data_IF_250162548192
#
_entry.id   IF_250162548192
#
_cell.length_a   1.000
_cell.length_b   1.000
_cell.length_c   1.000
_cell.angle_alpha   90.00
_cell.angle_beta   90.00
_cell.angle_gamma   90.00
#
_symmetry.space_group_name_H-M   'P 1'
#
loop_
_entity.id
_entity.type
_entity.pdbx_description
1 polymer ?
#
# COMPACT_ATOMS: atom_id res chain seq x y z
N UNK A 1 -11.45 20.59 22.82
CA UNK A 1 -12.05 19.76 21.90
C UNK A 1 -10.92 18.53 22.08
N UNK A 2 -9.79 19.12 21.14
CA UNK A 2 -8.41 18.43 20.76
C UNK A 2 -7.51 17.77 22.12
N UNK A 3 -7.20 18.16 23.03
CA UNK A 3 -6.59 17.91 23.99
C UNK A 3 -7.42 16.97 24.96
N UNK A 4 -9.03 17.20 25.19
CA UNK A 4 -9.23 16.21 26.06
C UNK A 4 -9.44 15.30 25.10
N UNK A 5 -9.87 14.78 23.79
CA UNK A 5 -9.82 13.93 22.64
C UNK A 5 -7.88 12.95 22.64
N UNK A 6 -7.39 13.80 23.05
CA UNK A 6 -5.91 13.35 22.96
C UNK A 6 -5.51 12.16 25.05
N UNK A 7 -5.99 13.14 25.65
CA UNK A 7 -5.62 12.88 27.12
C UNK A 7 -6.64 11.18 26.78
N UNK A 8 -8.04 11.11 26.47
CA UNK A 8 -8.35 10.00 26.28
C UNK A 8 -8.21 9.05 25.82
N UNK A 9 -7.75 9.24 24.33
CA UNK A 9 -7.31 8.41 23.49
C UNK A 9 -5.66 7.69 23.56
N UNK A 10 -4.85 8.77 24.57
CA UNK A 10 -4.08 7.68 25.03
C UNK A 10 -3.81 6.17 25.63
N UNK A 11 -4.64 6.40 26.94
CA UNK A 11 -4.51 4.79 27.12
C UNK A 11 -5.40 3.98 26.76
N UNK A 12 -6.75 4.34 25.44
CA UNK A 12 -6.88 3.34 24.82
C UNK A 12 -5.76 2.90 23.77
N UNK A 13 -5.36 3.68 23.13
CA UNK A 13 -4.04 3.21 22.25
C UNK A 13 -3.09 2.48 22.91
N UNK A 14 -2.56 2.70 24.18
CA UNK A 14 -1.65 2.15 25.00
C UNK A 14 -2.43 0.44 25.06
N UNK A 15 -3.04 0.01 25.27
CA UNK A 15 -3.96 -1.27 25.75
C UNK A 15 -4.43 -1.60 24.66
N UNK A 16 -4.76 -0.97 23.40
CA UNK A 16 -5.03 -1.51 22.23
C UNK A 16 -3.89 -2.15 21.23
N UNK A 17 -2.42 -1.43 21.49
CA UNK A 17 -1.44 -2.08 20.67
C UNK A 17 -0.52 -2.89 21.86
N UNK A 18 -1.14 -2.99 23.27
CA UNK A 18 -0.39 -4.07 24.16
C UNK A 18 -1.45 -4.96 23.99
N UNK A 19 -2.83 -5.26 23.25
CA UNK A 19 -3.25 -6.22 23.45
C UNK A 19 -3.12 -6.88 21.78
N UNK A 20 -2.95 -6.21 20.42
CA UNK A 20 -2.65 -6.69 19.55
C UNK A 20 -1.27 -7.21 19.67
N UNK A 21 -0.02 -6.85 19.76
CA UNK A 21 0.92 -7.38 20.34
C UNK A 21 0.93 -8.27 21.44
N UNK A 22 0.07 -9.03 21.76
CA UNK A 22 -0.39 -10.39 22.33
C UNK A 22 -0.96 -10.76 22.09
N UNK A 23 -2.03 -10.71 20.50
CA UNK A 23 -2.94 -11.32 19.78
C UNK A 23 -2.79 -11.04 18.74
N UNK A 24 -1.22 -11.44 18.01
CA UNK A 24 -1.12 -11.31 17.08
C UNK A 24 -1.92 -11.74 15.69
N UNK A 25 -2.41 -13.00 15.79
CA UNK A 25 -3.59 -13.87 15.29
C UNK A 25 -4.75 -12.28 14.56
N UNK A 26 -5.41 -11.98 15.02
CA UNK A 26 -5.96 -11.21 15.32
C UNK A 26 -5.69 -9.97 14.04
N UNK A 27 -4.59 -9.33 13.92
CA UNK A 27 -4.24 -8.33 12.67
C UNK A 27 -4.04 -9.87 11.53
N UNK A 28 -3.44 -10.59 11.86
CA UNK A 28 -3.47 -11.60 10.82
C UNK A 28 -4.92 -11.67 9.76
N UNK A 29 -5.53 -12.11 11.14
CA UNK A 29 -6.72 -12.83 10.66
C UNK A 29 -7.42 -11.28 9.96
N UNK A 30 -7.46 -10.34 10.42
CA UNK A 30 -8.27 -8.75 9.76
C UNK A 30 -7.50 -8.52 8.54
N UNK A 31 -6.41 -8.36 8.21
CA UNK A 31 -5.20 -7.58 7.14
C UNK A 31 -5.82 -9.72 6.17
N UNK A 32 -5.84 -10.63 6.32
CA UNK A 32 -6.37 -11.61 5.39
C UNK A 32 -7.88 -11.14 5.34
N UNK A 33 -8.61 -10.81 6.09
CA UNK A 33 -10.18 -10.77 5.56
C UNK A 33 -10.12 -9.76 4.64
N UNK A 34 -9.41 -8.42 4.98
CA UNK A 34 -9.58 -7.28 4.53
C UNK A 34 -8.84 -7.39 3.07
N UNK A 35 -7.44 -8.17 2.92
CA UNK A 35 -7.49 -8.89 1.55
C UNK A 35 -7.83 -9.55 0.46
N UNK A 36 -8.99 -10.47 1.32
CA UNK A 36 -9.65 -11.34 0.64
C UNK A 36 -10.45 -10.70 0.03
N UNK A 37 -11.08 -9.54 0.28
CA UNK A 37 -12.95 -8.77 0.30
C UNK A 37 -12.08 -7.28 -0.57
N UNK A 38 -11.06 -7.19 -0.75
CA UNK A 38 -9.73 -5.96 -1.85
C UNK A 38 -9.87 -6.82 -2.92
N UNK A 39 -9.33 -8.51 -2.76
CA UNK A 39 -8.84 -9.00 -3.79
C UNK A 39 -10.21 -9.67 -5.08
N UNK A 40 -11.49 -9.73 -4.15
CA UNK A 40 -12.42 -10.10 -4.60
C UNK A 40 -13.18 -8.95 -5.57
N UNK A 41 -12.90 -7.90 -4.94
CA UNK A 41 -13.51 -6.42 -5.30
C UNK A 41 -12.73 -6.06 -7.07
N UNK A 42 -11.00 -6.47 -7.06
CA UNK A 42 -10.25 -6.41 -7.81
C UNK A 42 -10.95 -7.35 -8.78
N UNK A 43 -11.02 -8.87 -8.36
CA UNK A 43 -10.79 -10.04 -9.63
C UNK A 43 -12.72 -10.11 -10.78
N UNK A 44 -13.37 -8.82 -9.49
CA UNK A 44 -14.55 -8.74 -10.38
C UNK A 44 -15.13 -7.66 -11.19
N UNK A 45 -14.01 -6.83 -11.38
CA UNK A 45 -13.79 -5.64 -12.29
C UNK A 45 -12.52 -5.74 -13.00
N UNK A 46 -11.56 -6.68 -13.12
CA UNK A 46 -11.04 -6.93 -13.80
C UNK A 46 -10.50 -6.64 -14.92
N UNK A 47 -11.64 -7.05 -16.05
CA UNK A 47 -11.65 -6.62 -17.12
C UNK A 47 -12.18 -5.08 -17.27
N UNK A 48 -13.23 -4.38 -16.42
CA UNK A 48 -13.12 -3.43 -16.55
C UNK A 48 -11.92 -2.57 -16.00
N UNK A 49 -11.38 -3.17 -14.98
CA UNK A 49 -10.25 -2.58 -14.89
C UNK A 49 -9.13 -2.20 -16.36
N UNK A 50 -8.89 -3.57 -16.99
CA UNK A 50 -7.80 -3.23 -17.76
C UNK A 50 -8.77 -2.40 -19.02
N UNK A 51 -9.55 -2.60 -19.30
CA UNK A 51 -10.52 -1.74 -20.47
C UNK A 51 -10.26 -0.17 -20.48
N UNK A 52 -10.25 0.03 -19.11
CA UNK A 52 -10.01 1.51 -18.67
C UNK A 52 -8.74 1.65 -18.84
N UNK A 53 -7.59 1.18 -17.88
CA UNK A 53 -6.24 1.00 -18.79
C UNK A 53 -6.01 1.50 -20.07
N UNK A 54 -6.11 0.48 -20.42
CA UNK A 54 -5.87 0.39 -22.12
C UNK A 54 -6.80 1.68 -23.06
N UNK A 55 -7.44 1.85 -22.68
CA UNK A 55 -8.49 2.83 -23.47
C UNK A 55 -7.86 4.34 -22.88
N UNK A 56 -6.95 4.55 -21.88
CA UNK A 56 -6.31 5.75 -21.33
C UNK A 56 -5.18 5.31 -21.90
N UNK A 57 -4.15 3.96 -22.32
CA UNK A 57 -3.05 4.14 -22.92
C UNK A 57 -3.55 4.42 -24.14
N UNK A 58 -4.58 4.32 -25.57
CA UNK A 58 -4.63 4.27 -26.42
C UNK A 58 -4.33 6.06 -26.74
N UNK A 59 -5.04 6.67 -25.64
CA UNK A 59 -5.42 8.18 -25.92
C UNK A 59 -4.10 8.83 -25.97
N UNK A 60 -3.29 8.36 -25.30
CA UNK A 60 -1.53 8.79 -25.39
C UNK A 60 -1.50 10.06 -26.08
N UNK A 61 -1.51 10.06 -27.39
CA UNK A 61 -1.57 10.85 -28.47
C UNK A 61 -2.25 12.43 -28.26
N UNK A 62 -3.12 11.94 -28.01
CA UNK A 62 -4.03 13.81 -27.31
C UNK A 62 -3.63 14.15 -26.08
N UNK A 63 -2.60 13.50 -25.51
CA UNK A 63 -2.14 14.20 -24.05
C UNK A 63 -0.60 14.09 -23.63
N UNK A 64 0.07 13.32 -24.98
CA UNK A 64 1.63 13.17 -24.31
C UNK A 64 2.48 14.75 -24.46
N UNK A 65 1.65 15.84 -25.15
CA UNK A 65 2.37 17.24 -24.89
C UNK A 65 2.30 18.07 -23.77
N UNK A 66 1.07 17.54 -22.79
CA UNK A 66 1.00 17.63 -22.02
C UNK A 66 2.08 18.42 -20.91
N UNK A 67 1.92 19.51 -20.40
CA UNK A 67 3.25 19.86 -19.52
C UNK A 67 3.44 18.98 -18.39
N UNK A 68 4.98 18.73 -17.89
CA UNK A 68 5.27 17.85 -17.24
C UNK A 68 4.65 18.76 -15.79
N UNK A 69 4.75 19.50 -15.46
CA UNK A 69 4.46 20.28 -14.55
C UNK A 69 2.97 20.69 -13.53
N UNK A 70 1.81 19.99 -14.90
CA UNK A 70 0.67 20.10 -14.45
C UNK A 70 0.61 18.31 -13.95
N UNK A 71 1.20 17.30 -14.91
CA UNK A 71 1.11 16.11 -14.57
C UNK A 71 2.20 15.59 -13.31
N UNK A 72 2.49 16.27 -12.93
CA UNK A 72 3.31 15.99 -11.46
C UNK A 72 5.14 15.49 -11.82
N UNK A 73 5.53 15.37 -12.64
CA UNK A 73 6.74 14.65 -12.85
C UNK A 73 6.81 15.29 -14.65
N UNK A 74 8.14 15.01 -14.53
CA UNK A 74 9.06 15.07 -16.45
C UNK A 74 8.85 13.32 -16.21
N UNK A 75 8.94 13.25 -18.27
CA UNK A 75 8.91 12.14 -17.77
C UNK A 75 10.35 11.45 -17.98
N UNK A 76 10.27 9.92 -17.93
CA UNK A 76 11.87 8.96 -17.97
C UNK A 76 11.60 8.25 -18.54
N UNK A 77 12.26 7.84 -19.87
CA UNK A 77 12.34 6.88 -19.92
C UNK A 77 10.35 6.30 -20.62
N UNK A 78 10.53 5.07 -20.49
CA UNK A 78 9.59 4.33 -20.91
C UNK A 78 8.30 4.19 -19.17
N UNK A 79 8.56 4.90 -17.99
CA UNK A 79 8.01 5.11 -17.05
C UNK A 79 6.64 6.39 -17.38
N UNK A 80 6.97 7.07 -18.48
CA UNK A 80 6.10 8.32 -19.14
C UNK A 80 4.82 7.84 -19.50
N UNK A 81 3.46 7.91 -19.36
CA UNK A 81 3.35 8.69 -18.74
C UNK A 81 2.46 7.56 -18.06
N UNK A 82 2.50 6.23 -17.80
CA UNK A 82 1.70 4.92 -17.79
C UNK A 82 1.61 5.03 -16.42
N UNK A 83 2.67 5.71 -15.26
CA UNK A 83 2.25 5.47 -14.06
C UNK A 83 0.96 5.75 -13.18
N UNK A 84 1.19 7.19 -13.64
CA UNK A 84 -0.29 8.04 -13.68
C UNK A 84 -1.49 7.24 -14.05
N UNK A 85 -1.40 6.49 -15.45
CA UNK A 85 -3.06 5.46 -16.11
C UNK A 85 -3.31 4.50 -15.00
N UNK A 86 -2.48 3.92 -14.18
CA UNK A 86 -2.31 2.86 -13.06
C UNK A 86 -3.55 3.19 -12.58
N UNK A 87 -3.15 4.71 -11.37
CA UNK A 87 -3.91 5.54 -10.46
C UNK A 87 -5.13 5.75 -10.99
N UNK A 88 -5.25 6.52 -12.37
CA UNK A 88 -6.74 6.90 -12.37
C UNK A 88 -7.28 5.73 -13.15
N UNK A 89 -7.29 4.32 -13.78
CA UNK A 89 -7.92 4.20 -14.31
C UNK A 89 -7.73 3.03 -13.18
N UNK A 90 -7.02 2.14 -12.49
CA UNK A 90 -7.23 0.71 -11.64
C UNK A 90 -7.51 1.36 -10.27
N UNK A 91 -7.21 2.58 -9.60
CA UNK A 91 -7.40 3.45 -8.58
C UNK A 91 -8.46 3.78 -8.57
N UNK A 92 -9.22 4.94 -9.27
CA UNK A 92 -10.55 5.36 -9.24
C UNK A 92 -11.59 4.38 -9.24
N UNK A 93 -11.61 3.07 -10.12
CA UNK A 93 -12.32 1.84 -10.28
C UNK A 93 -12.53 1.18 -9.03
N UNK A 94 -11.26 0.88 -8.27
CA UNK A 94 -11.12 0.28 -7.12
C UNK A 94 -12.24 1.24 -6.38
N UNK A 95 -11.60 2.40 -6.28
CA UNK A 95 -12.39 3.49 -5.23
C UNK A 95 -13.77 3.31 -4.98
N UNK A 96 -14.23 3.61 -6.00
CA UNK A 96 -16.02 3.26 -6.61
C UNK A 96 -16.67 2.16 -6.33
N UNK A 97 -15.93 0.83 -6.17
CA UNK A 97 -16.37 0.10 -5.88
C UNK A 97 -16.26 -0.78 -4.79
N UNK A 98 -15.04 -0.45 -3.99
CA UNK A 98 -14.93 -0.15 -2.69
C UNK A 98 -16.13 -0.44 -1.21
N UNK A 99 -16.75 0.76 -1.70
CA UNK A 99 -17.93 0.87 -0.78
C UNK A 99 -19.61 0.11 -1.55
N UNK A 100 -19.26 -1.24 -2.32
CA UNK A 100 -20.43 -2.02 -2.28
C UNK A 100 -19.89 -3.12 -0.95
N UNK A 101 -19.08 -2.74 -0.53
CA UNK A 101 -18.61 -4.03 0.68
C UNK A 101 -18.39 -3.32 2.16
N UNK A 102 -18.12 -2.19 1.89
CA UNK A 102 -17.73 -1.49 3.06
C UNK A 102 -18.88 -0.01 3.57
N UNK A 103 -19.02 0.23 4.68
CA UNK A 103 -18.98 2.02 4.72
C UNK A 103 -17.74 2.28 4.98
N UNK A 104 -17.58 3.39 4.12
CA UNK A 104 -16.16 4.09 3.64
C UNK A 104 -16.73 5.25 3.69
N UNK A 105 -15.71 6.03 4.66
CA UNK A 105 -15.06 7.32 4.66
C UNK A 105 -14.13 7.51 4.88
N UNK A 106 -14.09 8.83 3.52
CA UNK A 106 -12.38 9.34 3.72
C UNK A 106 -12.34 10.83 4.39
N UNK A 107 -11.34 10.33 5.04
CA UNK A 107 -11.02 11.28 6.46
C UNK A 107 -9.94 12.37 5.63
N UNK A 108 -9.36 12.11 4.89
CA UNK A 108 -7.93 12.86 4.50
C UNK A 108 -6.94 12.65 5.12
N UNK A 109 -6.86 11.83 6.05
CA UNK A 109 -5.68 11.02 6.47
C UNK A 109 -4.12 11.79 6.08
N UNK A 110 -3.30 12.51 6.46
CA UNK A 110 -1.89 12.58 5.57
C UNK A 110 -1.37 11.59 5.06
N UNK A 111 -1.27 10.24 4.41
CA UNK A 111 -0.32 9.19 4.03
C UNK A 111 0.04 9.65 2.86
N UNK A 112 1.25 8.99 2.18
CA UNK A 112 1.67 8.64 0.49
C UNK A 112 0.66 8.08 0.11
N UNK A 113 -0.21 6.97 0.70
CA UNK A 113 -0.55 6.28 -0.24
C UNK A 113 -1.74 7.02 -1.26
N UNK A 114 -2.00 6.11 -2.28
CA UNK A 114 -2.64 6.75 -3.39
C UNK A 114 -4.51 6.66 -2.75
N UNK A 115 -4.74 6.00 -2.43
CA UNK A 115 -6.34 5.33 -1.52
C UNK A 115 -6.56 5.41 -0.12
N UNK A 116 -7.08 6.16 0.67
CA UNK A 116 -7.21 6.35 2.28
C UNK A 116 -8.46 5.59 2.13
N UNK A 117 -9.36 4.55 2.90
CA UNK A 117 -10.13 4.75 3.48
C UNK A 117 -10.17 3.92 4.71
N UNK A 118 -10.93 4.52 5.50
CA UNK A 118 -11.68 4.11 6.84
C UNK A 118 -12.47 3.04 6.53
N UNK A 119 -13.01 1.89 6.80
CA UNK A 119 -13.80 1.00 6.32
C UNK A 119 -13.90 0.49 7.61
N UNK A 120 -15.73 0.39 7.45
CA UNK A 120 -16.60 -0.24 8.96
C UNK A 120 -17.46 -1.13 8.14
N UNK A 121 -17.23 -2.54 8.83
CA UNK A 121 -18.73 -3.06 8.81
C UNK A 121 -18.89 -4.07 10.12
N UNK A 122 -20.21 -4.45 10.08
CA UNK A 122 -20.62 -5.51 10.80
C UNK A 122 -20.00 -6.83 11.29
N UNK A 123 -19.35 -6.88 9.81
CA UNK A 123 -18.02 -8.25 9.97
C UNK A 123 -16.39 -8.08 10.39
N UNK A 124 -16.23 -7.02 10.57
CA UNK A 124 -14.88 -6.46 11.12
C UNK A 124 -15.23 -6.84 12.59
N UNK A 125 -15.97 -6.34 13.43
CA UNK A 125 -16.71 -6.31 14.52
C UNK A 125 -16.78 -7.85 14.93
N UNK A 126 -17.69 -8.63 14.31
CA UNK A 126 -17.55 -10.22 14.54
C UNK A 126 -16.24 -10.99 14.86
N UNK A 127 -15.28 -10.44 13.61
CA UNK A 127 -13.78 -10.96 13.47
C UNK A 127 -13.13 -10.46 14.29
N UNK A 128 -13.25 -9.24 15.03
CA UNK A 128 -12.02 -8.83 16.23
C UNK A 128 -12.71 -9.21 17.37
N UNK A 129 -14.28 -9.71 17.63
CA UNK A 129 -15.10 -10.15 18.32
C UNK A 129 -15.10 -8.77 19.71
N UNK A 130 -15.47 -7.38 18.84
CA UNK A 130 -16.29 -6.41 19.59
C UNK A 130 -14.66 -5.71 19.87
N UNK A 131 -13.35 -5.78 19.65
CA UNK A 131 -11.90 -5.02 19.83
C UNK A 131 -11.77 -3.88 18.47
N UNK A 132 -12.88 -4.22 17.55
CA UNK A 132 -13.01 -3.11 16.76
C UNK A 132 -13.90 -3.33 15.51
N UNK A 133 -14.80 -2.26 14.80
CA UNK A 133 -15.11 -2.49 13.82
C UNK A 133 -14.78 -1.92 12.60
N UNK A 134 -13.92 -1.49 12.37
CA UNK A 134 -13.06 -0.72 11.59
C UNK A 134 -11.80 -1.20 11.40
N UNK A 135 -11.17 -0.07 9.90
CA UNK A 135 -9.65 -0.31 9.85
C UNK A 135 -9.25 0.13 8.75
N UNK A 136 -7.93 1.26 9.01
CA UNK A 136 -7.17 1.92 8.09
C UNK A 136 -6.81 1.42 6.82
N UNK A 137 -7.29 1.11 5.80
CA UNK A 137 -7.37 0.46 4.35
C UNK A 137 -5.92 1.85 3.68
N UNK A 138 -4.91 1.75 3.63
CA UNK A 138 -3.62 2.31 2.78
C UNK A 138 -3.87 1.29 1.45
N UNK A 139 -4.03 1.85 0.30
CA UNK A 139 -3.82 1.07 -0.72
C UNK A 139 -3.16 2.12 -2.09
N UNK A 140 -1.93 1.49 -2.50
CA UNK A 140 -0.87 2.29 -3.05
C UNK A 140 -0.78 1.73 -4.48
N UNK A 141 -1.03 2.62 -5.46
CA UNK A 141 -1.31 2.08 -7.31
C UNK A 141 0.20 2.15 -7.40
N UNK A 142 0.78 0.90 -8.15
CA UNK A 142 2.11 1.05 -8.33
C UNK A 142 2.22 0.40 -9.55
N UNK A 143 2.25 0.97 -10.60
CA UNK A 143 2.50 0.81 -11.95
C UNK A 143 3.57 0.71 -12.75
N UNK A 144 3.95 -0.79 -13.15
CA UNK A 144 5.61 -0.77 -14.04
C UNK A 144 4.96 -1.45 -14.87
N UNK A 145 6.35 -1.10 -15.90
CA UNK A 145 6.63 -1.68 -17.19
C UNK A 145 7.60 -3.11 -17.38
N UNK A 146 7.92 -3.43 -18.40
CA UNK A 146 8.82 -4.56 -18.68
C UNK A 146 10.38 -4.09 -18.26
N UNK A 147 10.38 -3.28 -18.04
CA UNK A 147 12.04 -3.12 -17.31
C UNK A 147 11.95 -2.95 -15.90
N UNK A 148 10.98 -2.89 -15.59
CA UNK A 148 10.91 -2.88 -13.55
C UNK A 148 11.27 -4.29 -13.51
N UNK A 149 11.79 -4.46 -12.07
CA UNK A 149 11.60 -5.52 -11.42
C UNK A 149 10.57 -5.78 -10.62
N UNK A 150 9.60 -6.97 -11.19
CA UNK A 150 8.11 -7.04 -10.75
C UNK A 150 8.21 -8.06 -9.41
N UNK A 151 9.15 -8.79 -8.58
CA UNK A 151 9.24 -9.54 -7.71
C UNK A 151 8.88 -8.54 -6.81
N UNK A 152 8.84 -7.06 -6.60
CA UNK A 152 9.04 -6.77 -5.59
C UNK A 152 7.94 -5.59 -6.11
N UNK A 153 7.59 -4.05 -4.75
CA UNK A 153 7.35 -3.16 -4.79
C UNK A 153 7.82 -2.21 -3.68
N UNK A 154 7.91 -1.10 -4.37
CA UNK A 154 8.41 0.21 -3.39
C UNK A 154 7.41 1.35 -2.60
N UNK A 155 8.33 0.99 -1.43
CA UNK A 155 7.32 1.56 -0.62
C UNK A 155 7.97 2.97 0.26
N UNK A 156 7.27 3.88 0.24
CA UNK A 156 7.65 4.99 1.27
C UNK A 156 7.41 5.18 2.41
N UNK A 157 8.39 5.34 3.14
CA UNK A 157 8.01 6.06 4.62
C UNK A 157 6.39 5.86 5.49
N UNK A 158 6.29 6.79 4.52
CA UNK A 158 4.69 7.13 4.83
C UNK A 158 3.47 6.64 4.49
N UNK A 159 3.95 5.53 3.56
CA UNK A 159 3.12 4.03 3.01
C UNK A 159 2.69 2.57 4.30
N UNK A 160 3.75 2.46 5.20
CA UNK A 160 4.07 1.46 6.01
C UNK A 160 4.10 1.79 7.22
N UNK A 161 3.25 1.03 8.25
CA UNK A 161 2.91 1.09 9.41
C UNK A 161 4.16 0.95 10.31
N UNK A 162 4.76 1.22 11.15
CA UNK A 162 5.91 1.05 11.88
C UNK A 162 5.59 0.20 13.46
N UNK A 163 6.32 0.65 14.27
CA UNK A 163 6.11 -0.17 16.38
C UNK A 163 4.66 0.47 16.98
N UNK A 164 5.02 2.12 16.81
CA UNK A 164 3.34 2.29 17.07
C UNK A 164 4.11 2.62 18.62
N UNK A 165 5.09 3.89 19.17
CA UNK A 165 5.29 3.60 20.71
C UNK A 165 4.48 5.57 21.00
N UNK A 166 4.12 5.39 21.73
CA UNK A 166 3.65 6.47 22.21
C UNK A 166 4.07 7.15 23.38
N UNK A 167 4.90 8.73 22.66
CA UNK A 167 5.74 9.28 23.56
C UNK A 167 5.00 10.49 24.31
N UNK A 168 4.90 10.22 25.60
CA UNK A 168 3.92 11.59 26.33
C UNK A 168 5.03 12.92 26.07
N UNK A 169 6.17 13.01 26.14
CA UNK A 169 7.17 14.09 26.17
C UNK A 169 6.77 14.64 24.86
N UNK A 170 6.80 14.16 23.78
CA UNK A 170 6.70 14.31 22.31
C UNK A 170 5.25 14.72 22.00
N UNK A 171 3.86 14.00 22.62
CA UNK A 171 2.88 14.26 22.88
C UNK A 171 2.40 13.52 21.39
N UNK A 172 3.18 12.30 20.86
CA UNK A 172 2.54 11.61 19.76
C UNK A 172 3.00 10.31 19.70
N UNK A 173 2.60 9.71 18.62
CA UNK A 173 3.13 8.33 18.07
C UNK A 173 4.36 8.28 16.80
N UNK A 174 5.39 7.33 17.22
CA UNK A 174 6.69 7.80 16.95
C UNK A 174 7.23 5.79 16.59
N UNK A 175 7.50 5.49 15.37
CA UNK A 175 8.06 4.22 14.94
C UNK A 175 9.77 4.23 15.44
N UNK A 176 9.74 3.02 15.72
CA UNK A 176 11.52 2.60 15.99
C UNK A 176 11.94 2.43 14.18
N UNK A 177 13.01 2.55 14.01
CA UNK A 177 13.51 2.20 12.87
C UNK A 177 13.37 0.63 12.30
N UNK A 178 13.08 0.47 11.08
CA UNK A 178 13.17 -0.96 10.65
C UNK A 178 14.68 -1.22 9.78
N UNK A 179 15.40 -2.38 10.35
CA UNK A 179 16.47 -2.90 9.30
C UNK A 179 15.77 -3.41 7.96
N UNK A 180 16.54 -2.76 6.75
CA UNK A 180 15.58 -3.13 5.21
C UNK A 180 17.24 -3.69 5.04
N UNK A 181 17.10 -5.03 4.91
CA UNK A 181 18.28 -5.51 4.74
C UNK A 181 18.69 -5.95 3.38
N UNK A 182 19.54 -5.97 1.98
CA UNK A 182 19.70 -6.52 0.67
C UNK A 182 21.47 -7.28 1.18
N UNK A 183 21.12 -8.08 0.06
CA UNK A 183 22.39 -8.93 0.28
C UNK A 183 23.82 -8.01 -0.54
N UNK A 184 23.75 -6.62 -0.61
CA UNK A 184 24.95 -5.74 -1.07
C UNK A 184 24.69 -4.90 0.09
N UNK A 185 23.68 -3.95 0.42
CA UNK A 185 23.60 -2.98 1.65
C UNK A 185 22.44 -2.95 2.53
N UNK A 186 22.24 -2.14 3.64
CA UNK A 186 21.39 -2.35 4.33
C UNK A 186 20.98 -0.67 5.50
N UNK A 187 19.96 -0.34 5.32
CA UNK A 187 19.63 0.66 5.88
C UNK A 187 18.62 0.94 6.64
N UNK A 188 18.59 1.57 7.61
CA UNK A 188 17.68 1.91 8.35
C UNK A 188 16.01 2.73 7.57
N UNK A 189 15.16 1.96 7.75
CA UNK A 189 13.89 2.42 6.82
C UNK A 189 13.05 2.94 8.27
N UNK A 190 12.33 3.92 8.42
CA UNK A 190 11.92 5.12 9.32
C UNK A 190 10.33 4.63 8.71
N UNK A 191 9.60 4.01 9.25
CA UNK A 191 8.22 4.15 8.76
C UNK A 191 7.37 5.34 9.51
N UNK A 192 6.58 5.56 8.74
CA UNK A 192 5.67 7.41 9.66
C UNK A 192 4.71 7.07 9.95
N UNK A 193 4.01 5.93 9.25
CA UNK A 193 2.14 5.66 9.76
C UNK A 193 2.16 4.46 10.50
N UNK A 194 1.80 4.74 12.09
CA UNK A 194 1.37 4.13 13.03
C UNK A 194 0.53 2.84 12.76
N UNK A 195 0.59 1.95 13.51
CA UNK A 195 0.36 0.89 13.48
C UNK A 195 -1.10 0.23 13.53
N UNK A 196 -1.75 1.39 14.42
CA UNK A 196 -3.49 1.85 14.54
C UNK A 196 -3.62 3.35 15.45
N UNK A 197 -4.84 3.63 15.26
CA UNK A 197 -5.15 5.18 14.83
C UNK A 197 -6.28 4.77 15.89
N UNK A 198 -6.57 5.93 17.25
CA UNK A 198 -7.85 5.92 17.79
C UNK A 198 -8.91 7.35 17.06
N UNK A 199 -9.70 6.53 16.59
CA UNK A 199 -11.04 7.14 15.44
C UNK A 199 -11.39 8.28 17.03
N UNK A 200 -12.16 9.43 16.42
CA UNK A 200 -13.10 10.12 16.89
C UNK A 200 -13.57 10.09 18.20
N UNK A 201 -14.24 8.74 17.33
CA UNK A 201 -15.46 7.78 18.44
C UNK A 201 -14.45 6.95 19.42
N UNK A 202 -13.38 7.53 19.74
CA UNK A 202 -12.18 6.07 20.59
C UNK A 202 -12.44 5.00 20.57
N UNK A 203 -12.34 4.88 19.31
CA UNK A 203 -11.85 3.18 18.99
C UNK A 203 -10.57 3.18 18.16
N UNK A 204 -10.37 1.89 18.96
CA UNK A 204 -9.07 1.64 18.16
C UNK A 204 -9.09 1.17 17.03
N UNK A 205 -8.47 1.36 15.75
CA UNK A 205 -8.50 1.17 14.38
C UNK A 205 -7.14 0.78 13.87
N UNK A 206 -7.03 -0.37 13.54
CA UNK A 206 -5.23 -0.79 12.77
C UNK A 206 -5.36 -0.32 11.30
N UNK A 207 -4.15 0.02 10.95
CA UNK A 207 -4.08 0.55 9.99
C UNK A 207 -3.09 -1.02 9.01
N UNK A 208 -3.76 -1.20 7.71
CA UNK A 208 -3.42 -2.24 6.94
C UNK A 208 -3.28 -1.20 5.47
N UNK A 209 -1.82 -2.25 5.60
CA UNK A 209 -1.46 -1.74 4.15
C UNK A 209 -1.17 -2.30 3.01
N UNK A 210 -1.64 -1.93 1.78
CA UNK A 210 -1.66 -2.78 0.11
C UNK A 210 -0.94 -2.14 -0.63
N UNK A 211 -0.53 -2.76 -1.60
CA UNK A 211 -0.23 -2.25 -2.40
C UNK A 211 -0.86 -3.60 -3.88
N UNK A 212 -1.07 -2.20 -5.13
CA UNK A 212 -1.93 -2.75 -5.96
C UNK A 212 -1.20 -2.42 -7.11
N UNK A 213 -1.24 -3.75 -8.24
CA UNK A 213 0.41 -3.58 -9.38
C UNK A 213 0.01 -3.66 -10.62
N UNK A 214 -0.52 -2.80 -11.31
CA UNK A 214 -0.85 -3.09 -12.81
C UNK A 214 0.76 -3.43 -13.40
N UNK A 215 0.40 -4.30 -14.03
CA UNK A 215 1.80 -4.61 -14.62
C UNK A 215 1.30 -4.51 -16.45
N UNK A 216 2.07 -3.31 -16.91
CA UNK A 216 1.69 -3.44 -18.75
C UNK A 216 2.98 -4.09 -18.73
N UNK A 217 2.76 -4.21 -20.56
CA UNK A 217 3.95 -4.45 -22.03
C UNK A 217 3.98 -3.37 -22.31
N UNK A 218 4.73 -3.85 -23.52
CA UNK A 218 5.03 -2.51 -24.64
C UNK A 218 4.40 -2.96 -25.46
N UNK A 219 4.34 -2.48 -26.93
CA UNK A 219 3.81 -2.59 -28.22
C UNK A 219 4.74 -2.00 -28.54
N UNK A 220 5.23 -2.88 -29.83
CA UNK A 220 5.94 -1.92 -30.61
C UNK A 220 5.01 -0.81 -31.48
N UNK A 221 5.34 0.19 -32.28
CA UNK A 221 4.68 0.51 -33.07
C UNK A 221 5.13 0.62 -34.49
N UNK A 222 4.67 0.63 -35.52
CA UNK A 222 4.92 0.79 -36.80
C UNK A 222 5.08 2.04 -37.59
N UNK A 223 5.30 2.69 -36.67
CA UNK A 223 5.97 4.06 -36.91
C UNK A 223 7.01 4.62 -36.36
N UNK A 224 8.09 4.54 -36.82
CA UNK A 224 9.17 5.27 -36.60
C UNK A 224 9.82 6.24 -35.43
N UNK A 225 8.57 7.46 -35.79
CA UNK A 225 8.59 8.40 -34.93
C UNK A 225 7.81 8.62 -33.66
N UNK A 226 7.12 7.45 -33.29
CA UNK A 226 6.54 7.04 -32.12
C UNK A 226 6.75 5.74 -32.30
N UNK A 227 7.65 5.43 -31.35
CA UNK A 227 8.38 3.60 -31.00
C UNK A 227 7.19 3.01 -30.26
N UNK A 228 6.31 3.61 -30.06
CA UNK A 228 5.51 3.12 -28.93
C UNK A 228 3.80 3.05 -29.40
N UNK A 229 3.83 1.75 -29.53
CA UNK A 229 2.60 1.21 -30.03
C UNK A 229 1.58 1.46 -29.23
N UNK A 230 1.58 1.19 -27.70
CA UNK A 230 0.28 1.54 -26.82
C UNK A 230 1.50 0.60 -25.35
N UNK A 231 0.79 0.68 -24.26
CA UNK A 231 0.85 0.06 -23.25
C UNK A 231 -0.11 -0.74 -22.83
N UNK A 232 -0.74 -2.08 -23.14
CA UNK A 232 -1.87 -2.74 -22.84
C UNK A 232 -1.57 -3.25 -21.17
N UNK A 233 -2.58 -2.81 -20.11
CA UNK A 233 -2.49 -3.88 -18.96
C UNK A 233 -2.15 -5.42 -19.33
N UNK A 234 -1.49 -6.18 -18.66
CA UNK A 234 -1.27 -7.59 -18.81
C UNK A 234 -0.97 -8.36 -17.53
N UNK A 235 -1.16 -8.00 -16.68
CA UNK A 235 -1.64 -8.41 -15.39
C UNK A 235 -1.86 -7.39 -14.22
N UNK A 236 -2.27 -7.97 -13.01
CA UNK A 236 -2.61 -7.13 -11.62
C UNK A 236 -2.29 -7.87 -10.91
N UNK A 237 -1.76 -7.47 -9.99
CA UNK A 237 -0.95 -8.34 -8.72
C UNK A 237 -1.60 -7.28 -7.44
N UNK A 238 -1.34 -8.11 -5.93
CA UNK A 238 -1.70 -7.32 -5.08
C UNK A 238 -0.88 -7.98 -4.22
N UNK A 239 -0.43 -6.92 -3.15
CA UNK A 239 0.69 -7.08 -2.47
C UNK A 239 -0.08 -6.50 -0.67
N UNK A 240 0.01 -7.35 0.53
CA UNK A 240 -0.50 -6.78 1.62
C UNK A 240 0.83 -7.19 2.22
N UNK A 241 1.21 -5.55 3.20
CA UNK A 241 2.38 -5.28 3.66
C UNK A 241 1.87 -6.00 5.27
N UNK A 242 2.50 -6.55 5.92
CA UNK A 242 1.83 -6.92 7.27
C UNK A 242 2.21 -5.37 8.34
N UNK A 243 1.04 -5.57 9.51
CA UNK A 243 1.39 -4.33 9.77
C UNK A 243 2.59 -4.53 10.78
N UNK A 244 3.16 -3.03 11.38
CA UNK A 244 3.98 -2.77 12.07
C UNK A 244 4.29 -3.69 12.92
N UNK A 245 3.25 -3.70 13.67
CA UNK A 245 3.58 -4.28 14.84
C UNK A 245 3.63 -6.26 14.81
N UNK A 246 3.42 -6.66 13.68
CA UNK A 246 3.89 -8.07 13.18
C UNK A 246 5.29 -8.16 12.56
N UNK A 247 5.48 -6.97 12.05
CA UNK A 247 7.05 -6.77 11.69
C UNK A 247 8.18 -6.76 12.50
N UNK A 248 7.52 -5.72 13.51
CA UNK A 248 8.82 -4.94 14.49
C UNK A 248 8.56 -6.01 16.09
N UNK A 249 7.33 -6.40 16.16
CA UNK A 249 7.36 -7.06 17.73
C UNK A 249 6.90 -8.35 18.05
N UNK A 250 5.54 -9.30 17.73
CA UNK A 250 5.09 -10.04 17.69
C UNK A 250 4.47 -10.30 16.05
N UNK A 251 4.79 -11.35 15.19
CA UNK A 251 6.22 -12.42 15.39
C UNK A 251 7.34 -12.13 15.43
N UNK A 252 8.10 -10.73 15.10
CA UNK A 252 8.60 -10.06 14.91
C UNK A 252 9.51 -10.42 13.35
N UNK A 253 8.83 -10.08 12.06
CA UNK A 253 8.60 -10.81 11.08
C UNK A 253 9.93 -10.35 10.09
N UNK A 254 10.64 -9.14 10.60
CA UNK A 254 11.75 -8.40 10.23
C UNK A 254 12.71 -9.37 10.36
N UNK A 255 12.60 -9.91 11.56
CA UNK A 255 13.73 -10.95 12.21
C UNK A 255 13.62 -12.59 11.73
N UNK A 256 12.66 -12.70 11.57
CA UNK A 256 11.98 -14.13 11.04
C UNK A 256 12.34 -14.52 9.92
N UNK A 257 12.11 -13.06 8.64
CA UNK A 257 12.34 -13.18 7.45
C UNK A 257 13.67 -12.00 6.97
N UNK A 258 14.65 -11.94 7.16
CA UNK A 258 15.51 -11.05 6.71
C UNK A 258 15.45 -11.07 4.92
N UNK A 259 15.25 -9.74 4.88
CA UNK A 259 15.32 -9.33 3.37
C UNK A 259 13.61 -8.96 2.59
N UNK A 260 12.65 -9.18 3.86
CA UNK A 260 11.44 -9.05 3.50
C UNK A 260 11.15 -7.52 3.09
N UNK A 261 12.34 -6.48 3.89
CA UNK A 261 12.27 -5.25 3.34
C UNK A 261 13.98 -5.05 3.14
N UNK A 262 14.05 -4.73 1.80
CA UNK A 262 15.12 -4.71 1.15
C UNK A 262 15.48 -3.35 0.55
N UNK A 263 16.80 -2.12 0.56
CA UNK A 263 17.02 -1.30 -0.10
C UNK A 263 17.06 -1.27 -1.62
N UNK A 264 16.51 0.14 -1.81
CA UNK A 264 16.50 0.41 -3.42
C UNK A 264 18.01 0.70 -3.42
N UNK A 265 18.44 1.23 -5.16
CA UNK A 265 19.35 1.64 -5.80
C UNK A 265 19.50 3.18 -6.02
N UNK A 266 18.32 3.83 -5.47
CA UNK A 266 18.00 4.99 -5.98
C UNK A 266 17.82 5.99 -4.84
N UNK A 267 18.93 5.41 -3.67
CA UNK A 267 17.94 6.25 -2.09
C UNK A 267 19.67 7.02 -1.62
N UNK A 268 20.20 7.04 -2.32
CA UNK A 268 21.83 7.17 -2.72
C UNK A 268 21.99 8.82 -1.76
N UNK A 269 21.18 9.66 -1.81
CA UNK A 269 21.35 11.10 -1.88
C UNK A 269 20.10 11.33 -1.03
N UNK A 270 19.53 10.72 -0.33
CA UNK A 270 18.25 11.30 0.10
C UNK A 270 18.56 11.67 1.34
N UNK A 271 17.31 12.27 2.05
CA UNK A 271 17.25 12.41 3.57
C UNK A 271 17.55 10.46 3.90
N UNK A 272 18.22 10.43 5.33
CA UNK A 272 17.87 9.27 5.24
C UNK A 272 16.38 8.89 6.22
N UNK A 273 15.71 9.65 6.74
CA UNK A 273 14.43 9.43 7.28
C UNK A 273 13.13 9.27 6.27
N UNK A 274 13.83 9.83 5.11
CA UNK A 274 12.90 9.49 3.84
C UNK A 274 13.59 8.38 2.80
N UNK A 275 14.03 7.55 3.08
CA UNK A 275 14.62 6.10 2.52
C UNK A 275 13.03 5.31 2.08
N UNK A 276 13.11 4.88 0.81
CA UNK A 276 12.42 3.48 0.71
C UNK A 276 12.80 2.59 0.77
N UNK A 277 11.75 1.59 0.76
CA UNK A 277 11.96 0.21 1.21
C UNK A 277 11.28 -0.31 -0.07
N UNK A 278 12.07 -1.17 -0.22
CA UNK A 278 11.27 -2.53 -1.17
C UNK A 278 11.02 -3.52 -0.22
N UNK A 279 9.17 -4.17 -0.57
CA UNK A 279 8.96 -5.33 0.04
C UNK A 279 9.21 -6.53 -1.12
N UNK A 280 9.34 -7.89 -0.67
CA UNK A 280 10.07 -8.97 -1.49
C UNK A 280 8.71 -10.08 -1.12
N UNK A 281 8.34 -9.95 -2.84
CA UNK A 281 7.02 -10.80 -3.15
C UNK A 281 7.11 -12.19 -2.45
N UNK A 282 8.32 -13.21 -3.23
CA UNK A 282 8.58 -13.66 -2.66
C UNK A 282 8.60 -14.56 -1.65
N UNK A 283 9.54 -13.20 -0.78
CA UNK A 283 9.34 -13.59 0.93
C UNK A 283 8.07 -13.13 1.63
N UNK A 284 7.36 -12.66 1.06
CA UNK A 284 5.43 -12.25 1.79
C UNK A 284 5.11 -13.42 1.16
N UNK A 285 5.00 -14.39 0.15
CA UNK A 285 4.36 -15.53 0.12
C UNK A 285 5.20 -16.19 0.95
N UNK A 286 6.54 -16.31 1.43
CA UNK A 286 6.80 -17.65 2.73
C UNK A 286 6.31 -17.02 3.76
N UNK A 287 5.85 -16.03 3.87
CA UNK A 287 4.66 -15.44 5.36
C UNK A 287 3.48 -16.04 5.46
N UNK A 288 2.89 -15.85 4.55
CA UNK A 288 1.58 -16.31 3.95
C UNK A 288 1.49 -16.11 2.38
N UNK A 289 1.10 -17.10 1.94
CA UNK A 289 0.64 -17.14 0.81
C UNK A 289 -0.44 -15.92 -0.01
N UNK A 290 -1.43 -15.74 0.86
CA UNK A 290 -2.12 -15.08 0.60
C UNK A 290 -1.73 -13.30 0.47
N UNK A 291 -0.77 -13.33 1.23
CA UNK A 291 -0.06 -11.81 1.24
C UNK A 291 0.23 -11.39 0.06
N UNK A 292 0.53 -12.07 -1.20
CA UNK A 292 1.09 -11.74 -2.54
C UNK A 292 0.36 -12.39 -3.15
N UNK A 293 -0.70 -11.73 -4.14
CA UNK A 293 -1.45 -12.88 -5.40
C UNK A 293 -1.63 -12.27 -6.65
N UNK A 294 -1.54 -13.01 -7.51
CA UNK A 294 -1.84 -12.11 -8.93
C UNK A 294 -3.48 -12.26 -9.17
N UNK A 295 -4.33 -11.47 -9.32
CA UNK A 295 -5.46 -11.03 -9.52
C UNK A 295 -5.86 -11.39 -10.77
N UNK A 296 -5.18 -10.81 -11.92
CA UNK A 296 -5.56 -11.44 -13.79
C UNK A 296 -4.07 -11.20 -14.22
N UNK A 297 -4.32 -12.43 -15.02
CA UNK A 297 -3.02 -12.35 -16.07
C UNK A 297 -3.92 -12.05 -17.34
N UNK A 298 -3.46 -11.67 -18.26
CA UNK A 298 -3.43 -11.89 -19.63
C UNK A 298 -2.70 -12.10 -20.77
N UNK A 299 -2.92 -12.93 -21.49
CA UNK A 299 -2.05 -13.19 -22.47
C UNK A 299 -2.32 -12.01 -23.60
N UNK A 300 -1.43 -11.51 -23.55
CA UNK A 300 -1.24 -10.79 -25.13
C UNK A 300 -1.06 -11.45 -26.91
#
# INVERSE_FOLDING_TARGET
>A
MFAKHRELAHPIYLRAREYLVNNPELLIKLEHFITSEVNSILTKNAEKMKFDYDSASIMYPFWQNYPPEERGRAPIGDQFPWIEVGEHSVGIRFSREIASRFTVDDLGFPTGADQRFLLSSARIEKLTKGFTDSVWLLADIKSVGPRDDQGHTVMSHNQISGSGVWDLFNQGVFNEPMLATGQRASHDFYPAIPPLIITQSLKPTPVITMAIKPVYSMEPSYDSEFPWGGQPLVRLDTATIPNGLLLTQNPNLMKKFPGLLFPGKDDKTKDPRKLRARVSFAILKSVDPWRHQTISSWNN
#
